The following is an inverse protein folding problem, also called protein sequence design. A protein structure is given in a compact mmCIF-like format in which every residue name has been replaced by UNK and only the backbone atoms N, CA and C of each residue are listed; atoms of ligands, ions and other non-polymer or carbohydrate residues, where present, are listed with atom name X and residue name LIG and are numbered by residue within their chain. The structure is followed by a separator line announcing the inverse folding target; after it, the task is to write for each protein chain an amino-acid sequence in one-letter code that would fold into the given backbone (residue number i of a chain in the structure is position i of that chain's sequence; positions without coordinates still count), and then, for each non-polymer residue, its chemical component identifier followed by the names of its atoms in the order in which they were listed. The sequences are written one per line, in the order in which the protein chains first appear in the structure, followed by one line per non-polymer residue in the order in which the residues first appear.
data_IF_935896703094
#
_entry.id   IF_935896703094
#
_cell.length_a   1.000
_cell.length_b   1.000
_cell.length_c   1.000
_cell.angle_alpha   90.00
_cell.angle_beta   90.00
_cell.angle_gamma   90.00
#
_symmetry.space_group_name_H-M   'P 1'
#
loop_
_entity.id
_entity.type
_entity.pdbx_description
1 polymer ?
#
# COMPACT_ATOMS: atom_id res chain seq x y z
N UNK A 1 -7.33 -13.96 21.05
CA UNK A 1 -7.83 -12.21 19.98
C UNK A 1 -8.24 -11.65 20.48
N UNK A 2 -6.82 -10.73 20.62
CA UNK A 2 -6.92 -9.44 21.06
C UNK A 2 -8.54 -8.31 20.19
N UNK A 3 -8.88 -7.74 20.71
CA UNK A 3 -10.25 -7.33 20.16
C UNK A 3 -9.68 -6.53 19.07
N UNK A 4 -10.16 -6.01 18.14
CA UNK A 4 -9.59 -5.06 17.08
C UNK A 4 -10.22 -3.80 16.90
N UNK A 5 -9.14 -3.02 17.41
CA UNK A 5 -9.21 -1.65 17.72
C UNK A 5 -9.00 -0.63 16.54
N UNK A 6 -9.86 0.04 16.43
CA UNK A 6 -10.09 1.13 15.17
C UNK A 6 -9.83 2.66 15.79
N UNK A 7 -9.46 3.55 14.89
CA UNK A 7 -8.94 4.96 15.88
C UNK A 7 -9.78 5.79 15.22
N UNK A 8 -10.23 6.95 15.63
CA UNK A 8 -10.57 7.95 14.79
C UNK A 8 -10.33 9.39 14.35
N UNK A 9 -8.79 9.20 15.37
CA UNK A 9 -7.17 10.45 14.73
C UNK A 9 -6.29 8.78 14.04
N UNK A 10 -6.90 7.69 13.20
CA UNK A 10 -5.88 7.18 12.54
C UNK A 10 -4.90 7.58 11.97
N UNK A 11 -3.62 7.88 12.03
CA UNK A 11 -2.58 8.37 10.93
C UNK A 11 -2.45 7.52 9.79
N UNK A 12 -2.93 6.57 9.51
CA UNK A 12 -3.35 6.14 8.24
C UNK A 12 -4.05 7.56 6.71
N UNK A 13 -2.88 7.51 5.86
CA UNK A 13 -2.99 8.45 4.62
C UNK A 13 -3.82 7.25 3.56
N UNK A 14 -2.93 6.26 3.44
CA UNK A 14 -3.55 5.33 2.47
C UNK A 14 -3.22 3.78 2.55
N UNK A 15 -3.92 3.06 2.11
CA UNK A 15 -3.97 1.71 1.81
C UNK A 15 -4.14 1.06 0.56
N UNK A 16 -2.68 0.34 0.25
CA UNK A 16 -3.02 0.02 -0.83
C UNK A 16 -2.81 -1.72 -1.06
N UNK A 17 -3.60 -2.50 -1.37
CA UNK A 17 -3.60 -3.91 -2.04
C UNK A 17 -2.98 -3.56 -3.45
N UNK A 18 -2.18 -4.94 -3.74
CA UNK A 18 -1.01 -4.85 -5.11
C UNK A 18 -0.98 -6.36 -5.28
N UNK A 19 -1.49 -6.68 -6.45
CA UNK A 19 -1.31 -7.95 -7.40
C UNK A 19 -0.68 -8.06 -8.66
N UNK A 20 0.68 -8.73 -8.63
CA UNK A 20 1.50 -8.46 -9.76
C UNK A 20 1.21 -9.74 -10.42
N UNK A 21 1.25 -10.37 -11.79
CA UNK A 21 1.79 -11.08 -12.66
C UNK A 21 2.98 -11.07 -13.58
N UNK A 22 3.24 -12.16 -14.12
CA UNK A 22 4.28 -11.97 -15.22
C UNK A 22 3.81 -11.27 -16.38
N UNK A 23 4.62 -10.26 -16.73
CA UNK A 23 4.55 -9.63 -17.95
C UNK A 23 6.08 -9.61 -18.65
N UNK A 24 5.58 -9.91 -20.43
CA UNK A 24 7.01 -9.58 -21.22
C UNK A 24 6.95 -8.71 -21.56
N UNK A 25 8.68 -8.65 -21.10
CA UNK A 25 9.01 -7.20 -21.43
C UNK A 25 10.16 -7.44 -22.09
N UNK A 26 10.33 -6.01 -23.35
CA UNK A 26 11.72 -5.71 -24.20
C UNK A 26 12.67 -5.24 -22.88
N UNK A 27 13.77 -5.38 -22.82
CA UNK A 27 14.90 -4.92 -21.83
C UNK A 27 16.39 -5.45 -22.19
N UNK A 28 17.92 -4.56 -22.38
CA UNK A 28 18.49 -5.37 -22.25
C UNK A 28 19.11 -5.76 -20.02
N UNK A 29 19.66 -6.86 -20.16
CA UNK A 29 20.04 -6.41 -18.20
C UNK A 29 20.28 -5.50 -17.98
N UNK A 30 19.83 -5.39 -16.68
CA UNK A 30 19.65 -4.04 -16.20
C UNK A 30 19.20 -2.96 -16.56
N UNK A 31 18.24 -3.08 -17.54
CA UNK A 31 17.20 -1.47 -17.88
C UNK A 31 15.95 -2.06 -17.41
N UNK A 32 15.12 -0.59 -17.58
CA UNK A 32 14.03 -0.54 -17.12
C UNK A 32 13.32 -1.34 -17.88
N UNK A 33 12.13 -2.46 -17.27
CA UNK A 33 11.50 -3.51 -18.05
C UNK A 33 10.31 -2.64 -18.52
N UNK A 34 11.00 -2.33 -20.05
CA UNK A 34 9.91 -1.56 -20.99
C UNK A 34 8.54 -3.11 -21.42
N UNK A 35 7.38 -2.48 -21.36
CA UNK A 35 6.50 -3.74 -22.08
C UNK A 35 6.28 -4.02 -23.31
N UNK A 36 6.70 -5.28 -24.02
CA UNK A 36 6.64 -5.04 -25.37
C UNK A 36 5.17 -5.01 -26.09
N UNK A 37 5.17 -3.96 -26.75
CA UNK A 37 3.97 -3.62 -27.46
C UNK A 37 2.37 -3.72 -27.00
N UNK A 38 1.41 -2.52 -26.89
CA UNK A 38 0.20 -2.56 -27.13
C UNK A 38 -0.24 -4.08 -27.66
N UNK A 39 -0.67 -4.80 -26.46
CA UNK A 39 -1.28 -6.34 -26.41
C UNK A 39 -2.67 -5.88 -26.84
N UNK A 40 -3.59 -6.29 -27.64
CA UNK A 40 -4.68 -6.38 -27.45
C UNK A 40 -5.09 -7.29 -26.97
N UNK A 41 -4.72 -7.97 -26.18
CA UNK A 41 -5.29 -9.24 -25.01
C UNK A 41 -4.93 -7.46 -23.32
N UNK A 42 -4.27 -6.76 -23.33
CA UNK A 42 -4.31 -5.98 -22.30
C UNK A 42 -5.54 -5.16 -22.75
N UNK A 43 -5.62 -4.81 -24.02
CA UNK A 43 -6.80 -3.77 -24.55
C UNK A 43 -8.15 -4.56 -23.96
N UNK A 44 -8.40 -5.81 -24.52
CA UNK A 44 -9.51 -6.69 -24.29
C UNK A 44 -9.83 -7.17 -22.78
N UNK A 45 -8.82 -7.12 -21.66
CA UNK A 45 -8.69 -7.29 -19.99
C UNK A 45 -9.35 -5.92 -19.69
N UNK A 46 -8.21 -4.67 -20.32
CA UNK A 46 -9.14 -3.70 -19.47
C UNK A 46 -10.26 -3.12 -19.96
N UNK A 47 -10.88 -3.19 -21.30
CA UNK A 47 -12.38 -2.95 -21.47
C UNK A 47 -13.17 -4.09 -20.76
N UNK A 48 -13.31 -5.70 -20.54
CA UNK A 48 -13.95 -6.06 -19.69
C UNK A 48 -14.04 -5.93 -18.32
N UNK A 49 -12.60 -5.64 -17.44
CA UNK A 49 -12.71 -5.13 -15.91
C UNK A 49 -12.99 -3.45 -16.20
N UNK A 50 -13.18 -2.80 -17.21
CA UNK A 50 -13.33 -1.31 -16.99
C UNK A 50 -15.08 -1.33 -17.18
N UNK A 51 -15.85 -2.29 -17.90
CA UNK A 51 -17.56 -2.79 -17.80
C UNK A 51 -17.74 -3.48 -16.37
N UNK A 52 -17.02 -4.26 -16.29
CA UNK A 52 -18.00 -4.53 -14.70
C UNK A 52 -17.34 -3.90 -13.54
N UNK A 53 -16.53 -3.18 -13.68
CA UNK A 53 -16.02 -1.45 -12.58
C UNK A 53 -17.03 -0.43 -12.46
N UNK A 54 -17.46 -0.27 -13.80
CA UNK A 54 -18.58 0.93 -14.21
C UNK A 54 -19.71 0.43 -14.00
N UNK A 55 -20.02 -0.92 -13.53
CA UNK A 55 -21.36 -1.55 -13.29
C UNK A 55 -21.53 -1.05 -11.80
N UNK A 56 -20.35 -1.33 -11.16
CA UNK A 56 -20.16 -0.99 -9.67
C UNK A 56 -20.17 0.45 -9.13
N UNK A 57 -20.43 1.33 -9.97
CA UNK A 57 -20.72 2.74 -9.93
C UNK A 57 -18.88 3.31 -10.05
N UNK A 58 -17.82 2.87 -10.72
CA UNK A 58 -16.55 3.51 -10.85
C UNK A 58 -16.54 4.32 -12.37
N UNK A 59 -17.53 5.17 -12.36
CA UNK A 59 -18.19 6.09 -13.52
C UNK A 59 -16.73 7.01 -14.35
N UNK A 60 -15.47 6.92 -13.45
CA UNK A 60 -14.43 8.47 -13.72
C UNK A 60 -13.37 7.57 -14.17
N UNK A 61 -12.87 7.42 -15.10
CA UNK A 61 -11.36 6.68 -15.63
C UNK A 61 -10.49 7.86 -16.16
N UNK A 62 -9.35 7.92 -15.34
CA UNK A 62 -8.41 8.71 -15.83
C UNK A 62 -7.33 7.61 -15.87
N UNK A 63 -6.17 8.13 -16.99
CA UNK A 63 -5.38 7.30 -17.85
C UNK A 63 -3.81 8.30 -16.96
N UNK A 64 -3.19 7.54 -16.64
CA UNK A 64 -2.27 8.05 -15.89
C UNK A 64 -0.73 8.27 -16.16
N UNK A 65 -0.61 7.44 -17.16
CA UNK A 65 0.51 7.56 -18.59
C UNK A 65 -0.04 7.83 -19.58
N UNK A 66 0.90 8.89 -20.38
CA UNK A 66 0.42 9.69 -21.68
C UNK A 66 0.60 8.38 -23.01
N UNK A 67 -0.56 9.23 -23.50
CA UNK A 67 -0.57 7.29 -24.83
C UNK A 67 0.86 7.50 -25.00
N UNK A 68 1.78 8.52 -25.71
CA UNK A 68 3.15 8.42 -26.68
C UNK A 68 4.09 7.89 -25.69
N UNK A 69 4.19 8.41 -23.86
CA UNK A 69 5.16 7.69 -23.46
C UNK A 69 5.39 6.29 -22.95
N UNK A 70 6.50 5.79 -23.06
CA UNK A 70 7.14 4.35 -22.20
C UNK A 70 6.01 3.46 -21.18
N UNK A 71 5.60 2.61 -21.44
CA UNK A 71 4.74 1.58 -20.39
C UNK A 71 5.77 1.06 -19.79
N UNK A 72 6.12 1.02 -18.70
CA UNK A 72 6.60 0.09 -17.60
C UNK A 72 5.98 -1.18 -17.35
N UNK A 73 6.28 -2.20 -16.99
CA UNK A 73 6.35 -3.31 -16.13
C UNK A 73 5.91 -2.97 -14.60
N UNK A 74 4.54 -3.57 -14.09
CA UNK A 74 4.07 -3.34 -13.11
C UNK A 74 3.75 -1.93 -12.90
N UNK A 75 3.44 -0.88 -13.99
CA UNK A 75 3.34 0.77 -13.72
C UNK A 75 1.50 0.80 -13.76
N UNK A 76 0.94 1.16 -12.86
CA UNK A 76 -0.62 1.67 -13.19
C UNK A 76 -0.51 2.65 -14.34
N UNK A 77 -1.92 1.96 -15.49
CA UNK A 77 -1.95 3.20 -16.64
C UNK A 77 -2.87 3.12 -16.82
N UNK A 78 -4.21 3.05 -15.86
CA UNK A 78 -5.55 3.50 -15.50
C UNK A 78 -6.17 3.26 -14.55
N UNK A 79 -6.68 4.27 -13.71
CA UNK A 79 -7.61 4.66 -12.63
C UNK A 79 -9.03 4.81 -12.38
N UNK A 80 -10.02 3.76 -11.84
CA UNK A 80 -10.91 3.87 -11.96
C UNK A 80 -11.84 4.62 -10.61
N UNK A 81 -12.43 5.57 -10.90
CA UNK A 81 -12.94 6.27 -9.19
C UNK A 81 -14.36 6.38 -9.42
N UNK A 82 -15.12 6.22 -8.06
CA UNK A 82 -15.62 6.78 -8.08
C UNK A 82 -15.99 8.30 -8.05
N UNK A 83 -17.50 8.79 -8.44
CA UNK A 83 -17.30 10.75 -8.98
C UNK A 83 -17.06 11.27 -7.37
N UNK A 84 -17.84 10.23 -6.63
CA UNK A 84 -18.60 11.50 -5.18
C UNK A 84 -17.84 11.20 -4.16
N UNK A 85 -17.11 9.81 -4.07
CA UNK A 85 -15.94 9.49 -2.62
C UNK A 85 -14.26 9.30 -3.60
N UNK A 86 -13.37 9.88 -2.62
CA UNK A 86 -11.69 9.46 -2.99
C UNK A 86 -11.52 8.14 -3.00
N UNK A 87 -12.22 7.56 -2.38
CA UNK A 87 -11.78 6.03 -2.10
C UNK A 87 -12.95 5.50 -2.16
N UNK A 88 -12.92 3.45 -2.63
CA UNK A 88 -12.06 2.95 -3.00
C UNK A 88 -11.33 3.48 -4.03
N UNK A 89 -9.90 3.11 -4.59
CA UNK A 89 -9.65 3.29 -6.36
C UNK A 89 -9.03 2.12 -6.57
N UNK A 90 -9.59 1.93 -8.11
CA UNK A 90 -8.44 1.08 -8.75
C UNK A 90 -7.85 1.12 -9.73
N UNK A 91 -6.60 0.94 -9.67
CA UNK A 91 -5.68 0.95 -10.95
C UNK A 91 -5.71 -0.59 -12.01
N UNK A 92 -5.36 -0.09 -12.79
CA UNK A 92 -4.57 -1.33 -14.17
C UNK A 92 -3.40 -1.04 -14.65
N UNK A 93 -2.67 -2.08 -14.96
CA UNK A 93 -1.35 -1.98 -15.67
C UNK A 93 -1.21 -3.01 -15.83
N UNK A 94 -0.25 -3.28 -16.98
CA UNK A 94 0.92 -4.46 -17.67
C UNK A 94 1.39 -4.80 -16.18
N UNK A 95 0.68 -6.36 -15.88
CA UNK A 95 1.33 -6.61 -14.65
C UNK A 95 0.43 -6.69 -13.29
N UNK A 96 0.07 -5.50 -13.28
CA UNK A 96 -0.68 -4.94 -12.19
C UNK A 96 -1.99 -4.53 -11.89
N UNK A 97 -2.49 -4.99 -10.93
CA UNK A 97 -3.68 -4.17 -10.14
C UNK A 97 -3.75 -3.97 -9.19
N UNK A 98 -4.30 -2.92 -8.67
CA UNK A 98 -4.08 -2.73 -7.28
C UNK A 98 -5.26 -2.02 -7.13
N UNK A 99 -6.10 -1.92 -5.64
CA UNK A 99 -6.71 -1.37 -4.84
C UNK A 99 -6.38 -0.73 -3.66
N UNK A 100 -7.22 0.65 -3.70
CA UNK A 100 -6.20 1.65 -2.80
C UNK A 100 -7.78 2.17 -1.69
N UNK A 101 -7.56 2.59 -0.57
CA UNK A 101 -8.61 3.02 -0.03
C UNK A 101 -7.68 3.98 1.24
N UNK A 102 -8.56 5.06 1.82
CA UNK A 102 -7.88 5.54 2.79
C UNK A 102 -9.05 6.80 3.25
N UNK A 103 -9.15 7.16 4.64
CA UNK A 103 -10.36 8.12 4.83
C UNK A 103 -10.83 9.35 3.72
N UNK A 104 -11.49 9.50 3.82
CA UNK A 104 -12.51 9.43 5.04
C UNK A 104 -13.89 7.99 5.06
N UNK A 105 -13.73 7.07 3.68
CA UNK A 105 -13.86 6.19 3.29
C UNK A 105 -13.31 5.14 3.97
N UNK A 106 -12.31 5.09 4.72
CA UNK A 106 -11.73 3.96 4.99
C UNK A 106 -11.85 3.50 6.80
N UNK A 107 -12.81 2.28 6.94
CA UNK A 107 -13.02 2.95 8.11
C UNK A 107 -12.19 1.49 9.06
N UNK A 108 -12.31 0.23 8.40
CA UNK A 108 -11.80 -1.04 8.91
C UNK A 108 -11.11 -1.58 7.70
N UNK A 109 -10.75 -2.56 8.21
CA UNK A 109 -10.38 -3.91 6.93
C UNK A 109 -11.33 -5.02 6.54
N UNK A 110 -11.96 -5.02 8.11
CA UNK A 110 -13.66 -6.13 7.81
C UNK A 110 -14.24 -4.89 6.35
N UNK A 111 -14.42 -3.74 6.39
CA UNK A 111 -14.92 -3.01 5.54
C UNK A 111 -15.07 -2.71 4.06
N UNK A 112 -13.59 -2.88 4.09
CA UNK A 112 -12.51 -2.83 2.93
C UNK A 112 -12.01 -4.05 2.25
N UNK A 113 -12.24 -5.04 2.85
CA UNK A 113 -12.34 -6.31 2.18
C UNK A 113 -13.29 -7.02 1.28
N UNK A 114 -14.22 -6.24 1.67
CA UNK A 114 -15.26 -6.79 0.24
C UNK A 114 -15.08 -6.13 -0.99
N UNK A 115 -14.37 -5.14 -0.73
CA UNK A 115 -14.03 -4.16 -1.96
C UNK A 115 -12.71 -4.89 -2.99
N UNK A 116 -12.01 -5.50 -1.85
CA UNK A 116 -10.72 -6.28 -2.28
C UNK A 116 -11.27 -7.89 -3.21
N UNK A 117 -12.13 -8.36 -2.80
CA UNK A 117 -12.78 -9.52 -3.23
C UNK A 117 -13.24 -9.04 -4.19
N UNK A 118 -14.45 -8.51 -4.40
CA UNK A 118 -15.15 -7.60 -5.47
C UNK A 118 -14.12 -7.42 -6.34
N UNK A 119 -13.31 -6.64 -6.70
CA UNK A 119 -12.50 -5.94 -7.51
C UNK A 119 -11.33 -7.33 -7.88
N UNK A 120 -11.16 -7.83 -7.17
CA UNK A 120 -9.94 -10.06 -7.28
C UNK A 120 -11.01 -10.59 -8.42
N UNK A 121 -12.31 -10.82 -8.04
CA UNK A 121 -13.73 -10.75 -8.42
C UNK A 121 -13.67 -10.89 -10.38
N UNK A 122 -13.62 -9.46 -10.34
CA UNK A 122 -14.07 -8.46 -11.34
C UNK A 122 -12.48 -8.36 -12.30
N UNK A 123 -11.47 -8.59 -11.45
CA UNK A 123 -10.06 -9.00 -12.05
C UNK A 123 -9.92 -10.25 -13.18
N UNK A 124 -10.30 -11.22 -12.34
CA UNK A 124 -10.05 -12.87 -12.61
C UNK A 124 -10.88 -13.00 -13.64
N UNK A 125 -11.86 -12.70 -13.74
CA UNK A 125 -13.49 -12.77 -14.47
C UNK A 125 -13.19 -12.39 -15.93
N UNK A 126 -12.56 -11.40 -15.85
CA UNK A 126 -12.43 -10.38 -17.47
C UNK A 126 -10.81 -10.97 -17.75
N UNK A 127 -10.75 -11.66 -16.99
CA UNK A 127 -8.67 -12.53 -17.78
C UNK A 127 -9.08 -12.82 -18.83
N UNK A 128 -8.54 -12.37 -20.00
CA UNK A 128 -8.65 -12.94 -21.60
C UNK A 128 -7.80 -13.96 -21.44
N UNK A 129 -8.47 -15.28 -22.27
CA UNK A 129 -8.00 -17.01 -22.19
C UNK A 129 -6.23 -16.39 -23.15
N UNK A 130 -6.06 -15.46 -23.95
CA UNK A 130 -4.54 -15.16 -24.73
C UNK A 130 -3.79 -14.34 -23.62
N UNK A 131 -4.16 -14.54 -22.10
CA UNK A 131 -3.05 -13.72 -21.16
C UNK A 131 -2.02 -14.39 -20.89
N UNK A 132 -2.60 -15.48 -21.21
CA UNK A 132 -1.01 -16.69 -20.56
C UNK A 132 -0.40 -16.38 -19.04
N UNK A 133 -1.45 -16.15 -18.29
CA UNK A 133 -1.57 -15.70 -16.44
C UNK A 133 -2.04 -16.63 -16.14
N UNK A 134 -1.54 -17.48 -15.79
CA UNK A 134 -1.55 -18.70 -15.01
C UNK A 134 -1.28 -18.66 -13.26
N UNK A 135 -0.61 -17.65 -12.71
CA UNK A 135 -0.64 -17.45 -11.67
C UNK A 135 -0.34 -15.76 -11.41
N UNK A 136 -0.56 -15.37 -9.72
CA UNK A 136 -0.15 -14.14 -9.89
C UNK A 136 1.12 -14.54 -9.22
N UNK A 137 2.25 -13.37 -9.24
CA UNK A 137 3.58 -13.38 -8.78
C UNK A 137 4.07 -12.79 -7.64
N UNK A 138 2.98 -11.93 -7.12
CA UNK A 138 3.21 -10.92 -6.12
C UNK A 138 1.63 -10.59 -5.89
N UNK A 139 1.92 -10.91 -4.09
CA UNK A 139 0.48 -9.68 -3.22
C UNK A 139 1.08 -9.56 -2.34
N UNK A 140 0.76 -7.73 -2.24
CA UNK A 140 1.17 -7.35 -1.25
C UNK A 140 0.16 -5.95 -1.07
N UNK A 141 0.29 -6.12 0.38
CA UNK A 141 -0.67 -4.88 1.41
C UNK A 141 0.52 -4.10 1.70
N UNK A 142 0.09 -2.75 1.41
CA UNK A 142 1.18 -1.40 1.88
C UNK A 142 0.19 -0.48 2.56
N UNK A 143 0.74 -0.25 4.15
CA UNK A 143 0.22 1.08 5.22
C UNK A 143 0.90 2.17 4.93
N UNK A 144 0.21 3.54 4.92
CA UNK A 144 1.36 4.56 4.65
C UNK A 144 0.58 5.04 5.98
N UNK A 145 1.03 5.77 6.72
CA UNK A 145 0.84 6.52 8.34
C UNK A 145 2.00 7.73 7.90
N UNK A 146 0.57 8.51 8.35
CA UNK A 146 1.04 10.31 8.64
C UNK A 146 1.27 10.92 10.18
N UNK A 147 2.58 10.68 10.93
CA UNK A 147 2.19 11.02 12.23
C UNK A 147 2.64 12.74 12.38
N UNK A 148 1.27 13.67 11.82
CA UNK A 148 1.30 14.72 12.29
C UNK A 148 1.56 15.55 13.14
N UNK A 149 1.33 16.87 13.02
CA UNK A 149 2.07 17.76 14.58
C UNK A 149 0.97 16.88 15.95
N UNK A 150 -0.16 17.03 15.99
CA UNK A 150 -1.34 16.52 16.70
C UNK A 150 -0.67 15.49 17.64
N UNK A 151 -0.16 14.33 16.84
CA UNK A 151 -0.08 13.15 17.28
C UNK A 151 1.50 13.02 17.68
N UNK A 152 2.63 14.01 17.40
CA UNK A 152 3.98 14.32 17.57
C UNK A 152 4.13 14.80 18.42
N UNK A 153 2.95 15.99 18.92
CA UNK A 153 2.92 16.92 20.62
C UNK A 153 4.16 17.53 20.07
N UNK A 154 4.74 17.94 19.63
CA UNK A 154 5.83 19.54 19.64
C UNK A 154 6.95 18.58 19.40
N UNK A 155 7.16 17.43 19.41
CA UNK A 155 8.66 16.31 19.22
C UNK A 155 9.18 16.68 18.24
N UNK A 156 10.50 17.04 18.16
CA UNK A 156 11.26 16.87 16.66
C UNK A 156 11.00 15.61 15.76
N UNK A 157 10.83 15.41 14.77
CA UNK A 157 10.73 14.53 14.11
C UNK A 157 11.78 13.13 14.71
N UNK A 158 13.13 13.54 14.55
CA UNK A 158 13.97 12.44 15.21
C UNK A 158 13.68 12.04 16.44
N UNK A 159 13.68 13.05 17.47
CA UNK A 159 13.05 12.22 19.21
C UNK A 159 11.44 11.83 18.37
N UNK A 160 10.10 11.91 17.94
CA UNK A 160 9.39 11.64 18.14
C UNK A 160 9.65 10.25 17.25
N UNK A 161 10.47 9.77 16.34
CA UNK A 161 11.29 8.22 16.11
C UNK A 161 11.69 7.49 17.28
N UNK A 162 12.64 8.43 17.90
CA UNK A 162 13.07 7.53 19.50
C UNK A 162 12.07 7.43 20.44
N UNK A 163 11.65 8.61 20.70
CA UNK A 163 10.98 8.34 22.33
C UNK A 163 9.37 7.95 22.31
N UNK A 164 8.70 8.37 20.82
CA UNK A 164 7.50 8.07 20.73
C UNK A 164 6.78 6.14 20.25
N UNK A 165 7.76 5.87 19.17
CA UNK A 165 7.90 4.72 18.44
C UNK A 165 9.01 4.19 18.67
N UNK A 166 10.38 4.14 19.40
CA UNK A 166 10.93 3.63 19.86
C UNK A 166 12.44 3.12 19.00
N UNK A 167 12.07 3.12 18.00
CA UNK A 167 12.83 3.50 16.86
C UNK A 167 14.27 4.50 17.08
N UNK A 168 15.04 3.63 17.77
CA UNK A 168 16.78 3.91 18.16
C UNK A 168 17.91 4.10 17.25
N UNK A 169 18.31 4.90 16.39
CA UNK A 169 19.67 5.08 15.62
C UNK A 169 20.52 5.34 16.64
N UNK A 170 21.79 4.26 16.99
CA UNK A 170 23.11 5.22 17.64
C UNK A 170 23.41 5.76 16.33
N UNK A 171 23.88 7.23 16.78
CA UNK A 171 24.68 8.05 16.24
C UNK A 171 26.07 7.95 16.88
N UNK A 172 27.14 7.42 15.87
CA UNK A 172 28.73 8.00 16.16
C UNK A 172 28.78 8.94 16.81
N UNK A 173 29.58 9.28 18.36
CA UNK A 173 29.18 10.42 18.86
C UNK A 173 30.36 11.71 18.29
N UNK A 174 31.24 11.39 17.00
CA UNK A 174 31.33 12.53 16.39
C UNK A 174 30.64 13.15 15.06
N UNK A 175 29.47 12.44 15.03
CA UNK A 175 28.97 13.20 13.99
C UNK A 175 27.88 13.94 14.44
N UNK A 176 27.62 14.08 15.80
CA UNK A 176 26.47 15.20 15.94
C UNK A 176 27.60 16.68 16.30
N UNK A 177 28.80 16.64 16.28
CA UNK A 177 29.71 17.71 16.34
C UNK A 177 29.56 17.94 15.02
N UNK A 178 29.01 17.57 13.44
CA UNK A 178 28.79 18.43 12.25
C UNK A 178 27.46 18.87 12.37
N UNK A 179 26.18 18.38 12.83
CA UNK A 179 24.79 18.57 13.15
C UNK A 179 24.94 19.86 13.68
N UNK A 180 23.84 21.28 12.90
CA UNK A 180 23.92 22.67 13.78
C UNK A 180 22.90 22.10 15.11
N UNK A 181 22.07 21.06 14.64
CA UNK A 181 21.49 20.70 16.44
C UNK A 181 20.67 19.57 16.08
N UNK A 182 20.72 18.83 16.96
CA UNK A 182 19.99 16.98 17.10
C UNK A 182 18.41 17.09 16.01
N UNK A 183 17.94 18.13 17.07
CA UNK A 183 16.33 18.38 16.30
C UNK A 183 16.20 18.82 14.67
N UNK A 184 17.48 18.51 14.34
CA UNK A 184 17.35 19.46 12.99
C UNK A 184 17.94 17.85 12.20
N UNK A 185 18.06 16.75 12.86
CA UNK A 185 18.26 15.46 12.09
C UNK A 185 17.07 14.86 11.14
N UNK A 186 17.11 14.42 9.75
CA UNK A 186 15.93 13.78 9.87
C UNK A 186 16.23 12.07 9.49
N UNK A 187 16.20 11.20 10.42
CA UNK A 187 16.84 10.27 9.97
C UNK A 187 15.44 9.67 8.96
N UNK A 188 16.33 8.84 8.25
CA UNK A 188 15.68 7.96 7.20
C UNK A 188 16.03 6.46 7.75
N UNK A 189 14.93 5.27 8.11
CA UNK A 189 15.01 4.13 8.47
C UNK A 189 14.50 3.28 7.67
N UNK A 190 14.96 2.27 7.25
CA UNK A 190 14.60 1.26 6.49
C UNK A 190 14.83 0.14 6.66
N UNK A 191 13.99 -1.15 7.09
CA UNK A 191 14.30 -2.43 7.50
C UNK A 191 12.95 -3.23 6.63
N UNK A 192 14.11 -4.35 6.21
CA UNK A 192 13.27 -5.59 5.34
C UNK A 192 13.82 -6.97 6.01
N UNK A 193 12.42 -7.54 6.31
CA UNK A 193 13.58 -8.85 7.11
C UNK A 193 12.01 -9.92 6.02
N UNK A 194 12.34 -11.11 6.30
CA UNK A 194 11.46 -12.57 6.51
C UNK A 194 10.41 -13.14 6.95
N UNK A 195 9.48 -13.34 6.52
CA UNK A 195 8.74 -13.47 7.80
C UNK A 195 8.34 -15.20 7.59
N UNK A 196 8.62 -15.99 9.63
CA UNK A 196 8.77 -17.14 9.52
C UNK A 196 7.66 -18.17 8.97
N UNK A 197 6.53 -17.61 8.74
CA UNK A 197 5.20 -18.35 8.79
C UNK A 197 4.64 -18.62 7.49
N UNK A 198 5.23 -17.49 6.32
CA UNK A 198 5.12 -17.58 4.87
C UNK A 198 5.71 -17.62 4.00
N UNK A 199 5.62 -18.84 3.17
CA UNK A 199 7.43 -18.78 2.53
C UNK A 199 7.14 -17.39 1.09
N UNK A 200 8.55 -17.13 0.70
CA UNK A 200 9.06 -15.93 0.58
C UNK A 200 7.87 -14.96 0.40
N UNK A 201 8.10 -14.86 1.89
CA UNK A 201 7.27 -13.75 2.03
C UNK A 201 8.02 -12.58 2.67
N UNK A 202 8.00 -11.15 3.09
CA UNK A 202 8.56 -10.26 3.86
C UNK A 202 7.95 -9.17 4.01
N UNK A 203 8.13 -8.52 5.22
CA UNK A 203 7.54 -7.28 5.76
C UNK A 203 8.69 -6.43 5.61
N UNK A 204 8.50 -5.16 4.64
CA UNK A 204 9.52 -3.98 4.36
C UNK A 204 8.69 -2.72 5.63
N UNK A 205 9.24 -2.33 6.13
CA UNK A 205 8.88 -0.96 7.01
C UNK A 205 10.02 -0.08 7.27
N UNK A 206 9.57 1.27 6.75
CA UNK A 206 10.27 2.56 6.73
C UNK A 206 9.90 3.49 7.13
N UNK A 207 10.28 4.42 8.09
CA UNK A 207 10.78 5.55 9.09
C UNK A 207 11.20 6.79 7.85
N UNK A 208 10.68 7.97 7.62
CA UNK A 208 11.09 8.91 7.03
C UNK A 208 10.13 10.02 7.48
N UNK A 209 11.09 11.49 6.78
CA UNK A 209 10.34 12.68 7.11
C UNK A 209 9.95 13.05 5.51
N UNK A 210 8.35 13.37 5.57
CA UNK A 210 8.04 13.32 4.36
C UNK A 210 7.35 14.84 4.52
N UNK A 211 6.96 15.37 3.53
CA UNK A 211 5.13 16.21 3.42
C UNK A 211 4.23 15.82 2.59
N UNK A 212 2.91 16.05 3.50
CA UNK A 212 2.07 15.33 2.88
C UNK A 212 1.03 16.68 2.02
N UNK A 213 0.62 16.46 0.99
CA UNK A 213 -0.28 17.77 0.16
C UNK A 213 0.32 18.74 -0.16
N UNK A 214 -0.18 20.04 0.18
CA UNK A 214 0.65 21.32 0.13
C UNK A 214 1.23 22.01 1.24
N UNK A 215 0.56 21.40 2.32
CA UNK A 215 1.18 21.65 3.72
C UNK A 215 2.46 21.52 3.59
N UNK A 216 3.14 23.14 4.85
CA UNK A 216 4.52 23.40 4.91
C UNK A 216 5.14 22.72 6.39
N UNK A 217 4.18 21.51 6.60
CA UNK A 217 4.76 20.81 7.88
C UNK A 217 5.68 19.43 7.04
N UNK A 218 6.75 19.24 7.55
CA UNK A 218 7.34 17.65 7.63
C UNK A 218 6.91 17.12 9.00
N UNK A 219 6.44 16.10 8.48
CA UNK A 219 5.54 14.94 8.97
C UNK A 219 6.46 13.55 9.45
N UNK A 220 6.14 12.95 9.97
CA UNK A 220 6.80 11.43 10.42
C UNK A 220 6.03 10.21 9.46
N UNK A 221 6.40 10.11 8.11
CA UNK A 221 5.88 8.92 7.66
C UNK A 221 6.11 7.46 7.68
N UNK A 222 5.40 6.65 7.81
CA UNK A 222 6.03 5.50 8.12
C UNK A 222 5.02 4.74 7.28
N UNK A 223 5.72 3.70 6.48
CA UNK A 223 5.24 2.80 5.63
C UNK A 223 5.90 1.24 5.61
N UNK A 224 4.82 0.34 5.60
CA UNK A 224 4.74 -0.92 5.86
C UNK A 224 3.93 -1.75 5.09
N UNK A 225 4.89 -2.42 4.56
CA UNK A 225 4.38 -3.11 3.20
C UNK A 225 4.82 -4.48 3.76
N UNK A 226 3.42 -5.47 3.66
CA UNK A 226 3.49 -7.25 3.57
C UNK A 226 3.33 -7.36 1.80
N UNK A 227 4.87 -8.37 1.98
CA UNK A 227 4.53 -8.67 -0.07
C UNK A 227 5.06 -10.36 0.44
N UNK A 228 4.02 -11.23 -0.37
CA UNK A 228 3.77 -12.28 -0.62
C UNK A 228 4.54 -12.33 -2.33
N UNK A 229 5.88 -13.41 -2.32
CA UNK A 229 6.29 -13.87 -3.83
C UNK A 229 6.71 -14.57 -4.23
N UNK A 230 5.65 -15.51 -4.10
CA UNK A 230 5.75 -16.87 -4.66
C UNK A 230 4.54 -16.93 -5.77
N UNK A 231 4.23 -18.25 -6.98
CA UNK A 231 3.61 -18.54 -7.53
C UNK A 231 2.36 -18.43 -6.68
N UNK A 232 0.98 -17.17 -6.75
CA UNK A 232 -0.29 -17.39 -5.93
C UNK A 232 -1.52 -18.30 -7.33
N UNK A 233 -2.44 -18.86 -6.92
CA UNK A 233 -3.39 -19.44 -8.16
C UNK A 233 -4.04 -18.20 -8.51
N UNK A 234 -4.40 -17.98 -9.63
CA UNK A 234 -5.73 -16.69 -9.99
C UNK A 234 -6.71 -17.53 -9.43
N UNK A 235 -6.73 -17.10 -8.19
CA UNK A 235 -8.55 -17.28 -7.11
C UNK A 235 -8.63 -16.32 -6.04
N UNK A 236 -9.33 -15.94 -5.99
CA UNK A 236 -9.54 -14.33 -4.95
C UNK A 236 -9.23 -15.14 -3.65
N UNK A 237 -10.09 -16.42 -3.48
CA UNK A 237 -10.02 -16.66 -2.19
C UNK A 237 -8.26 -17.00 -1.29
N UNK A 238 -7.74 -17.32 -2.73
CA UNK A 238 -5.92 -17.55 -1.81
C UNK A 238 -5.24 -16.23 -1.77
N UNK A 239 -5.37 -15.21 -2.72
CA UNK A 239 -5.26 -13.90 -2.45
C UNK A 239 -5.81 -13.38 -1.25
N UNK A 240 -6.87 -13.44 -0.62
CA UNK A 240 -7.58 -12.62 0.01
C UNK A 240 -6.87 -13.25 1.27
N UNK A 241 -6.72 -14.55 1.60
CA UNK A 241 -6.46 -15.35 2.17
C UNK A 241 -4.89 -15.04 2.87
N UNK A 242 -3.91 -14.54 1.88
CA UNK A 242 -2.89 -13.69 2.27
C UNK A 242 -3.02 -12.34 2.37
N UNK A 243 -3.64 -11.70 2.37
CA UNK A 243 -4.24 -10.01 2.13
C UNK A 243 -5.15 -10.05 3.59
N UNK A 244 -5.74 -11.16 4.17
CA UNK A 244 -6.14 -11.03 5.49
C UNK A 244 -4.63 -11.26 6.12
N UNK A 245 -3.95 -12.12 6.64
CA UNK A 245 -2.53 -12.85 7.00
C UNK A 245 -1.92 -11.16 7.00
N UNK A 246 -1.91 -10.71 5.76
CA UNK A 246 -1.01 -9.66 5.73
C UNK A 246 -1.58 -8.18 6.40
N UNK A 247 -2.76 -8.17 6.75
CA UNK A 247 -3.40 -7.08 7.48
C UNK A 247 -3.68 -7.27 9.12
N UNK A 248 -3.56 -8.58 9.70
CA UNK A 248 -3.27 -9.31 10.79
C UNK A 248 -1.80 -9.02 11.29
N UNK A 249 -0.85 -8.91 10.67
CA UNK A 249 0.81 -8.79 10.60
C UNK A 249 0.81 -7.54 11.04
N UNK A 250 0.69 -6.64 9.81
CA UNK A 250 0.84 -4.75 9.74
C UNK A 250 0.00 -4.52 11.41
N UNK A 251 -0.84 -4.49 11.32
CA UNK A 251 -1.93 -4.12 12.70
C UNK A 251 -1.67 -4.59 13.43
N UNK A 252 -0.99 -6.26 13.83
CA UNK A 252 -0.46 -6.11 15.37
C UNK A 252 1.11 -5.47 15.45
N UNK A 253 1.80 -5.52 14.33
CA UNK A 253 2.85 -4.33 14.32
C UNK A 253 2.54 -2.79 14.93
N UNK A 254 1.60 -2.17 13.62
CA UNK A 254 1.34 -0.83 14.23
C UNK A 254 0.73 -0.80 15.71
N UNK A 255 -0.10 -2.04 16.02
CA UNK A 255 -0.79 -1.64 17.55
C UNK A 255 0.44 -1.66 18.42
N UNK A 256 1.58 -2.41 18.59
CA UNK A 256 2.68 -2.68 19.45
C UNK A 256 3.29 -1.52 19.62
N UNK A 257 3.54 -0.72 18.35
CA UNK A 257 4.64 0.57 17.71
C UNK A 257 3.98 1.69 18.42
N UNK A 258 2.82 1.84 18.20
CA UNK A 258 2.14 3.03 18.21
C UNK A 258 1.18 2.93 19.45
N UNK A 259 1.63 2.19 21.20
CA UNK A 259 1.13 2.24 21.99
C UNK A 259 1.11 3.06 23.25
N UNK A 260 1.98 4.26 22.84
CA UNK A 260 1.78 5.22 23.53
C UNK A 260 1.07 6.63 22.47
N UNK A 261 0.56 6.19 21.43
CA UNK A 261 -0.04 7.09 21.17
C UNK A 261 -1.80 6.60 20.99
N UNK A 262 -1.56 5.45 21.39
CA UNK A 262 -3.11 5.34 21.53
C UNK A 262 -4.41 6.10 22.07
N UNK A 263 -4.08 6.37 23.21
CA UNK A 263 -4.84 7.57 23.95
C UNK A 263 -5.33 8.90 23.15
N UNK A 264 -3.78 9.69 22.03
CA UNK A 264 -4.23 10.27 21.16
C UNK A 264 -4.73 10.32 19.61
N UNK A 265 -4.86 9.17 19.31
CA UNK A 265 -5.94 8.28 18.46
C UNK A 265 -6.53 8.27 18.56
N UNK A 266 -7.36 7.96 19.63
CA UNK A 266 -8.67 8.38 20.10
C UNK A 266 -9.41 6.47 19.36
N UNK A 267 -9.29 5.86 20.90
CA UNK A 267 -9.73 4.23 19.95
C UNK A 267 -11.35 3.95 20.00
N UNK A 268 -11.54 3.66 18.90
CA UNK A 268 -12.98 2.93 18.81
C UNK A 268 -13.09 1.32 19.47
N UNK A 269 -14.14 1.48 20.40
CA UNK A 269 -13.98 -0.09 20.23
C UNK A 269 -15.13 -0.68 19.21
N UNK A 270 -15.03 -1.96 18.43
CA UNK A 270 -15.70 -2.43 17.81
C UNK A 270 -16.12 -3.56 18.30
N UNK A 271 -17.72 -3.44 18.60
CA UNK A 271 -18.22 -3.98 19.24
C UNK A 271 -18.79 -5.28 18.11
N UNK A 272 -18.06 -6.59 18.43
CA UNK A 272 -18.55 -7.40 17.63
C UNK A 272 -19.96 -7.64 17.17
N UNK A 273 -19.89 -7.35 15.66
CA UNK A 273 -21.59 -8.35 15.26
C UNK A 273 -21.65 -9.52 15.18
#
# INVERSE_FOLDING_TARGET
MSAKVTYKKAPLIELIVEIRWTVQVLGLPGGPPIVSGSSSVFDIWFHGLAGALRADGFLELERLVPHDSPVFAYQPVFRFKKPEVPFPIYQFGHGIFTINAGPPNYISWDDFRPQVESGLQALIAHKPAAANVEDFSVASLRYIDAFREELRSGMSNFAFMRDALGVTIGMPAGLLDFAESEDQITPTFALRFPLKEEDKSSLTFQLAVGRIGRAATNDTIMDTTYSVNRSLTVNTDEVLTVLDNAHDVIHGWFTRLTGQLHEKMIPIEQHAK
#
